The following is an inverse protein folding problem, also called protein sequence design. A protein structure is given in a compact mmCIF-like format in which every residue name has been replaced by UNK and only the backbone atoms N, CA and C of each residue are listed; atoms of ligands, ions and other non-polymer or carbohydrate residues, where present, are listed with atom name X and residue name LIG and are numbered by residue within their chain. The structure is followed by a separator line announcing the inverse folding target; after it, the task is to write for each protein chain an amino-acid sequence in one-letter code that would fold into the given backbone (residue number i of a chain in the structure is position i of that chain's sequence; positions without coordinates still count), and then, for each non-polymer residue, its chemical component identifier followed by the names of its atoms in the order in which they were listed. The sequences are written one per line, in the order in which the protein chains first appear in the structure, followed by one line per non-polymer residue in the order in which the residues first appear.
data_IF_113456676203
#
_entry.id   IF_113456676203
#
_cell.length_a   1.000
_cell.length_b   1.000
_cell.length_c   1.000
_cell.angle_alpha   90.00
_cell.angle_beta   90.00
_cell.angle_gamma   90.00
#
_symmetry.space_group_name_H-M   'P 1'
#
loop_
_entity.id
_entity.type
_entity.pdbx_description
1 polymer ?
#
# COMPACT_ATOMS: atom_id res chain seq x y z
N UNK A 1 -61.25 5.27 24.78
CA UNK A 1 -60.64 6.64 25.00
C UNK A 1 -59.24 6.62 24.52
N UNK A 2 -59.70 6.73 22.87
CA UNK A 2 -58.16 7.87 22.09
C UNK A 2 -58.78 8.24 21.08
N UNK A 3 -58.46 9.83 21.13
CA UNK A 3 -58.62 10.75 19.80
C UNK A 3 -58.30 10.52 18.53
N UNK A 4 -58.95 11.26 17.28
CA UNK A 4 -58.10 11.00 16.10
C UNK A 4 -57.66 12.62 15.70
N UNK A 5 -56.64 12.60 14.91
CA UNK A 5 -56.67 13.74 13.83
C UNK A 5 -55.86 14.71 14.46
N UNK A 6 -55.18 15.72 13.22
CA UNK A 6 -55.52 16.69 12.08
C UNK A 6 -54.48 16.93 11.25
N UNK A 7 -54.77 17.24 10.27
CA UNK A 7 -53.74 17.70 8.71
C UNK A 7 -53.84 19.02 8.98
N UNK A 8 -52.81 19.61 8.33
CA UNK A 8 -52.74 21.36 7.72
C UNK A 8 -51.07 20.99 7.11
N UNK A 9 -50.47 21.37 5.79
CA UNK A 9 -50.75 22.13 4.59
C UNK A 9 -50.47 23.41 4.58
N UNK A 10 -49.80 24.01 4.61
CA UNK A 10 -49.34 25.59 3.54
C UNK A 10 -48.13 25.94 2.93
N UNK A 11 -48.12 25.84 1.54
CA UNK A 11 -46.94 26.55 1.15
C UNK A 11 -46.79 28.14 0.83
N UNK A 12 -45.35 28.71 0.89
CA UNK A 12 -45.22 30.07 0.77
C UNK A 12 -43.73 30.01 0.03
N UNK A 13 -42.76 29.89 -0.83
CA UNK A 13 -42.88 30.59 -2.01
C UNK A 13 -41.55 32.18 -1.83
N UNK A 14 -41.04 32.29 -2.44
CA UNK A 14 -40.55 33.41 -3.35
C UNK A 14 -39.16 34.12 -2.71
N UNK A 15 -37.86 33.86 -2.95
CA UNK A 15 -36.37 34.21 -3.26
C UNK A 15 -35.72 35.60 -2.47
N UNK A 16 -34.95 36.26 -2.81
CA UNK A 16 -33.57 36.54 -2.14
C UNK A 16 -33.17 37.34 -1.86
N UNK A 17 -31.91 37.73 -1.61
CA UNK A 17 -30.63 38.63 -2.20
C UNK A 17 -29.52 38.74 -0.16
N UNK A 18 -28.00 38.61 -0.26
CA UNK A 18 -27.28 38.64 0.35
C UNK A 18 -25.90 38.32 0.09
N UNK A 19 -25.51 38.68 -1.46
CA UNK A 19 -24.40 38.76 -1.84
C UNK A 19 -23.56 39.33 -0.74
N UNK A 20 -22.26 38.77 0.23
CA UNK A 20 -21.27 39.79 0.90
C UNK A 20 -19.98 38.77 0.08
N UNK A 21 -19.50 40.04 -0.35
CA UNK A 21 -17.81 39.72 -0.75
C UNK A 21 -17.26 39.61 0.20
N UNK A 22 -16.90 38.88 0.68
CA UNK A 22 -15.37 38.36 1.57
C UNK A 22 -13.99 37.93 1.15
N UNK A 23 -13.63 39.22 0.42
CA UNK A 23 -12.35 39.21 -0.02
C UNK A 23 -11.66 38.85 0.98
N UNK A 24 -10.44 37.61 1.28
CA UNK A 24 -9.52 37.69 2.24
C UNK A 24 -8.79 37.57 1.79
N UNK A 25 -7.24 38.21 1.34
CA UNK A 25 -6.33 38.30 1.46
C UNK A 25 -5.58 36.56 1.14
N UNK A 26 -5.31 36.56 -0.71
CA UNK A 26 -4.51 35.43 -1.25
C UNK A 26 -2.91 36.59 -0.51
N UNK A 27 -2.42 36.03 0.78
CA UNK A 27 -0.87 36.71 0.88
C UNK A 27 -0.44 35.59 1.96
N UNK A 28 -0.72 34.14 1.68
CA UNK A 28 0.93 33.52 2.15
C UNK A 28 1.24 32.19 1.12
N UNK A 29 3.04 33.16 1.33
CA UNK A 29 4.21 31.98 0.19
C UNK A 29 4.22 31.07 0.35
N UNK A 30 4.87 30.60 -0.80
CA UNK A 30 5.67 29.57 -1.14
C UNK A 30 5.41 28.25 -0.48
N UNK A 31 5.00 27.64 -1.56
CA UNK A 31 5.20 26.12 -1.39
C UNK A 31 4.92 25.06 -2.64
N UNK A 32 5.78 25.72 -3.51
CA UNK A 32 5.94 25.11 -4.76
C UNK A 32 6.45 23.42 -4.81
N UNK A 33 7.19 23.28 -3.25
CA UNK A 33 8.24 21.93 -3.66
C UNK A 33 7.34 20.70 -3.03
N UNK A 34 6.27 21.11 -2.31
CA UNK A 34 5.13 20.03 -1.50
C UNK A 34 4.52 19.48 -2.59
N UNK A 35 4.05 20.65 -3.56
CA UNK A 35 2.79 19.98 -4.87
C UNK A 35 3.49 19.29 -5.99
N UNK A 36 4.78 19.40 -6.56
CA UNK A 36 5.84 18.74 -6.82
C UNK A 36 6.29 17.21 -6.58
N UNK A 37 6.52 17.34 -5.02
CA UNK A 37 6.59 16.27 -4.30
C UNK A 37 5.55 14.96 -4.32
N UNK A 38 4.17 15.89 -4.28
CA UNK A 38 3.25 15.27 -3.77
C UNK A 38 2.27 14.48 -5.35
N UNK A 39 2.92 15.62 -6.23
CA UNK A 39 2.65 15.11 -7.62
C UNK A 39 3.35 14.45 -8.36
N UNK A 40 4.64 13.94 -7.78
CA UNK A 40 5.42 12.77 -7.70
C UNK A 40 5.27 11.68 -6.96
N UNK A 41 4.90 11.56 -6.06
CA UNK A 41 4.33 10.67 -5.37
C UNK A 41 2.85 9.56 -5.73
N UNK A 42 1.95 10.79 -6.00
CA UNK A 42 1.03 10.26 -6.69
C UNK A 42 1.17 9.59 -8.18
N UNK A 43 2.01 9.97 -9.23
CA UNK A 43 2.23 9.84 -10.17
C UNK A 43 2.89 8.19 -10.08
N UNK A 44 3.90 8.30 -9.34
CA UNK A 44 4.41 6.46 -8.36
C UNK A 44 3.65 5.45 -7.77
N UNK A 45 2.45 6.53 -7.33
CA UNK A 45 1.52 5.83 -6.38
C UNK A 45 0.32 4.74 -7.64
N UNK A 46 0.10 6.16 -8.56
CA UNK A 46 -0.14 5.04 -9.99
C UNK A 46 0.44 4.33 -10.93
N UNK A 47 1.20 4.49 -11.37
CA UNK A 47 2.31 3.34 -11.91
C UNK A 47 2.09 2.02 -11.33
N UNK A 48 2.43 2.27 -9.67
CA UNK A 48 2.08 1.04 -9.16
C UNK A 48 1.21 0.50 -8.98
N UNK A 49 -0.24 1.28 -8.92
CA UNK A 49 -1.51 0.75 -9.25
C UNK A 49 -1.86 -0.13 -10.20
N UNK A 50 -1.15 0.65 -11.67
CA UNK A 50 -1.74 0.23 -13.58
C UNK A 50 -0.65 -1.27 -13.46
N UNK A 51 0.74 -1.21 -12.77
CA UNK A 51 1.17 -2.66 -13.38
C UNK A 51 0.83 -3.40 -12.30
N UNK A 52 0.37 -3.52 -10.90
CA UNK A 52 -0.21 -4.47 -10.16
C UNK A 52 -1.55 -5.13 -11.14
N UNK A 53 -2.19 -3.98 -11.88
CA UNK A 53 -3.67 -4.00 -12.52
C UNK A 53 -3.42 -5.25 -13.28
N UNK A 54 -2.05 -4.70 -14.20
CA UNK A 54 -1.44 -5.43 -15.30
C UNK A 54 -1.29 -7.10 -15.07
N UNK A 55 -0.63 -7.46 -13.96
CA UNK A 55 -0.17 -8.72 -13.35
C UNK A 55 -1.80 -9.44 -12.90
N UNK A 56 -2.69 -8.30 -12.63
CA UNK A 56 -3.70 -8.83 -12.24
C UNK A 56 -4.45 -9.91 -13.36
N UNK A 57 -4.40 -9.01 -14.45
CA UNK A 57 -5.28 -8.66 -16.24
C UNK A 57 -4.85 -10.20 -16.69
N UNK A 58 -3.36 -10.71 -16.24
CA UNK A 58 -2.40 -11.86 -16.72
C UNK A 58 -3.64 -12.86 -15.94
N UNK A 59 -3.59 -12.64 -14.42
CA UNK A 59 -4.24 -14.05 -13.32
C UNK A 59 -5.86 -14.84 -14.06
N UNK A 60 -6.55 -12.91 -14.56
CA UNK A 60 -7.80 -12.91 -15.10
C UNK A 60 -7.76 -13.69 -16.15
N UNK A 61 -7.04 -13.47 -17.40
CA UNK A 61 -6.87 -14.37 -18.33
C UNK A 61 -6.55 -16.06 -18.06
N UNK A 62 -6.43 -16.24 -16.83
CA UNK A 62 -6.02 -17.85 -16.78
C UNK A 62 -4.73 -18.12 -16.25
N UNK A 63 -3.20 -17.37 -16.40
CA UNK A 63 -2.68 -17.35 -16.32
C UNK A 63 -2.16 -17.95 -14.58
N UNK A 64 -1.87 -18.93 -14.56
CA UNK A 64 -1.04 -19.48 -13.15
C UNK A 64 -0.30 -18.65 -12.25
N UNK A 65 -0.81 -18.31 -11.12
CA UNK A 65 0.22 -17.43 -10.76
C UNK A 65 1.93 -17.80 -10.31
N UNK A 66 1.53 -19.20 -10.53
CA UNK A 66 3.29 -20.10 -10.32
C UNK A 66 3.97 -19.34 -11.46
N UNK A 67 3.25 -19.80 -12.47
CA UNK A 67 4.01 -18.95 -14.11
C UNK A 67 4.42 -17.54 -13.66
N UNK A 68 3.47 -16.82 -13.34
CA UNK A 68 3.86 -15.62 -13.45
C UNK A 68 4.60 -15.06 -12.25
N UNK A 69 4.77 -15.60 -11.06
CA UNK A 69 6.20 -15.45 -10.39
C UNK A 69 7.26 -16.42 -10.83
N UNK A 70 6.94 -17.31 -11.27
CA UNK A 70 8.66 -18.02 -11.56
C UNK A 70 9.01 -16.81 -12.95
N UNK A 71 8.18 -16.26 -14.04
CA UNK A 71 8.94 -15.22 -14.74
C UNK A 71 9.31 -14.36 -13.94
N UNK A 72 8.64 -13.63 -12.98
CA UNK A 72 9.26 -12.71 -12.47
C UNK A 72 10.93 -12.79 -11.99
N UNK A 73 11.02 -14.03 -11.42
CA UNK A 73 12.22 -14.95 -10.84
C UNK A 73 12.88 -14.71 -11.87
N UNK A 74 12.69 -15.36 -13.36
CA UNK A 74 13.45 -14.85 -14.28
C UNK A 74 14.34 -14.41 -14.49
N UNK A 75 13.33 -13.29 -15.17
CA UNK A 75 13.46 -12.11 -16.23
C UNK A 75 14.45 -10.99 -14.81
N UNK A 76 14.06 -10.72 -13.60
CA UNK A 76 14.71 -10.05 -12.90
C UNK A 76 15.34 -10.29 -11.90
N UNK A 77 15.98 -11.35 -11.39
CA UNK A 77 16.68 -12.15 -10.55
C UNK A 77 17.42 -13.75 -10.76
N UNK A 78 17.11 -13.56 -12.51
CA UNK A 78 17.85 -14.58 -13.26
C UNK A 78 17.90 -16.37 -12.66
N UNK A 79 16.62 -16.50 -12.19
CA UNK A 79 16.53 -17.54 -11.18
C UNK A 79 15.78 -18.54 -11.87
N UNK A 80 16.25 -19.26 -12.96
CA UNK A 80 15.07 -19.90 -13.86
C UNK A 80 14.92 -21.47 -12.88
N UNK A 81 15.79 -21.84 -11.80
CA UNK A 81 15.55 -23.30 -11.45
C UNK A 81 14.72 -22.90 -10.21
N UNK A 82 13.99 -22.23 -9.55
CA UNK A 82 13.82 -21.88 -7.70
C UNK A 82 12.13 -22.77 -8.33
N UNK A 83 12.01 -23.67 -7.48
CA UNK A 83 10.75 -24.39 -7.28
C UNK A 83 9.97 -23.52 -6.03
N UNK A 84 8.39 -22.51 -6.91
CA UNK A 84 7.60 -22.73 -5.89
C UNK A 84 6.78 -23.63 -5.42
N UNK A 85 6.29 -23.80 -4.08
CA UNK A 85 5.69 -24.53 -3.52
C UNK A 85 4.22 -24.43 -3.91
N UNK A 86 3.79 -23.03 -4.12
CA UNK A 86 2.25 -22.29 -4.02
C UNK A 86 2.25 -21.06 -4.28
N UNK A 87 1.40 -20.71 -5.14
CA UNK A 87 1.18 -19.56 -5.24
C UNK A 87 -0.34 -19.37 -5.50
N UNK A 88 -1.06 -18.10 -5.10
CA UNK A 88 -2.26 -17.85 -5.50
C UNK A 88 -2.71 -16.17 -4.70
N UNK A 89 -4.26 -15.40 -5.31
CA UNK A 89 -4.29 -14.30 -5.04
C UNK A 89 -4.33 -14.37 -3.60
N UNK A 90 -4.16 -13.18 -3.35
CA UNK A 90 -4.39 -12.57 -1.54
C UNK A 90 -6.21 -12.16 -1.76
N UNK A 91 -7.13 -12.96 -0.77
CA UNK A 91 -8.78 -12.37 -0.81
C UNK A 91 -8.89 -12.43 -2.11
N UNK A 92 -10.80 -12.80 -1.68
CA UNK A 92 -11.83 -13.33 -2.71
C UNK A 92 -12.20 -12.12 -3.66
N UNK A 93 -12.34 -12.20 -5.03
CA UNK A 93 -12.70 -11.10 -5.46
C UNK A 93 -14.11 -10.48 -5.59
N UNK A 94 -14.50 -10.16 -3.98
CA UNK A 94 -16.10 -10.21 -4.09
C UNK A 94 -15.87 -8.76 -3.15
N UNK A 95 -14.67 -8.14 -2.81
CA UNK A 95 -14.65 -7.14 -1.54
C UNK A 95 -15.21 -6.00 -2.45
N UNK A 96 -15.64 -4.76 -2.18
CA UNK A 96 -15.83 -3.61 -2.60
C UNK A 96 -14.80 -2.49 -2.64
N UNK A 97 -14.13 -2.83 -3.27
CA UNK A 97 -12.68 -2.46 -3.52
C UNK A 97 -12.63 -2.55 -5.17
N UNK A 98 -13.48 -2.22 -5.84
CA UNK A 98 -12.81 -1.56 -7.27
C UNK A 98 -12.18 -1.22 -7.76
N UNK A 99 -10.54 -1.56 -8.15
CA UNK A 99 -9.99 -1.28 -8.96
C UNK A 99 -8.33 -1.19 -8.10
N UNK A 100 -8.77 -1.83 -6.91
CA UNK A 100 -7.21 -2.06 -6.11
C UNK A 100 -7.14 -3.27 -6.43
N UNK A 101 -5.50 -3.30 -6.74
CA UNK A 101 -4.95 -5.15 -7.17
C UNK A 101 -5.19 -5.78 -6.14
N UNK A 102 -5.18 -7.09 -6.14
CA UNK A 102 -5.13 -8.30 -5.49
C UNK A 102 -3.52 -8.58 -5.48
N UNK A 103 -3.18 -8.71 -4.30
CA UNK A 103 -1.90 -9.42 -4.00
C UNK A 103 -1.24 -10.44 -4.68
N UNK A 104 -0.66 -11.38 -5.01
CA UNK A 104 -0.15 -12.76 -5.09
C UNK A 104 0.34 -13.17 -3.60
N UNK A 105 0.41 -13.82 -2.84
CA UNK A 105 0.86 -14.45 -2.03
C UNK A 105 1.02 -16.14 -2.38
N UNK A 106 2.38 -16.32 -2.61
CA UNK A 106 3.48 -17.18 -2.77
C UNK A 106 4.38 -17.72 -1.70
N UNK A 107 5.11 -19.36 -2.15
CA UNK A 107 5.92 -19.66 -1.15
C UNK A 107 6.95 -20.34 -1.65
N UNK A 108 7.83 -20.48 -1.24
CA UNK A 108 9.11 -21.26 -2.38
C UNK A 108 9.80 -21.96 -1.24
N UNK A 109 9.87 -23.21 -1.73
CA UNK A 109 10.80 -24.41 -1.21
C UNK A 109 11.80 -24.01 -0.32
N UNK A 110 12.70 -22.88 -0.47
CA UNK A 110 14.03 -22.63 -0.04
C UNK A 110 13.84 -21.48 1.06
N UNK A 111 13.90 -21.51 2.23
CA UNK A 111 14.15 -20.02 3.13
C UNK A 111 15.67 -19.37 2.42
N UNK A 112 16.45 -19.99 2.19
CA UNK A 112 17.60 -19.17 1.80
C UNK A 112 17.27 -18.23 0.49
N UNK A 113 16.44 -19.68 -0.93
CA UNK A 113 16.04 -18.43 -1.69
C UNK A 113 15.12 -17.28 -1.36
N UNK A 114 14.18 -17.32 -0.52
CA UNK A 114 13.22 -16.12 -0.15
C UNK A 114 14.10 -15.35 0.90
N UNK A 115 15.32 -15.58 1.09
CA UNK A 115 16.39 -14.31 1.78
C UNK A 115 17.30 -13.72 1.23
N UNK A 116 17.71 -14.59 -0.19
CA UNK A 116 18.57 -13.70 -1.29
C UNK A 116 17.46 -13.24 -2.34
N UNK A 117 16.55 -13.23 -2.66
CA UNK A 117 15.03 -12.56 -3.59
C UNK A 117 14.91 -11.20 -2.95
N UNK A 118 14.64 -11.76 -1.40
CA UNK A 118 14.11 -10.15 -0.26
C UNK A 118 15.59 -9.23 -0.33
N UNK A 119 16.65 -9.58 -0.14
CA UNK A 119 17.69 -8.46 -0.23
C UNK A 119 17.96 -8.02 -1.78
N UNK A 120 17.70 -8.39 -2.75
CA UNK A 120 18.31 -8.12 -3.95
C UNK A 120 16.59 -7.60 -4.25
N UNK A 121 15.39 -7.63 -3.90
CA UNK A 121 14.40 -7.38 -4.66
C UNK A 121 14.13 -5.69 -4.61
N UNK A 122 14.66 -4.98 -3.57
CA UNK A 122 14.65 -3.55 -3.66
C UNK A 122 15.42 -2.71 -4.69
N UNK A 123 16.50 -3.53 -5.49
CA UNK A 123 17.58 -3.05 -6.54
C UNK A 123 16.89 -3.19 -7.76
N UNK A 124 16.72 -4.54 -7.73
CA UNK A 124 15.74 -5.42 -8.60
C UNK A 124 14.68 -5.24 -9.21
N UNK A 125 13.68 -4.78 -8.44
CA UNK A 125 12.60 -3.98 -8.78
C UNK A 125 11.78 -2.63 -8.68
N UNK A 126 13.44 -1.74 -8.53
CA UNK A 126 13.09 -0.52 -8.15
C UNK A 126 12.46 0.52 -9.44
N UNK A 127 12.55 -0.27 -10.41
CA UNK A 127 11.89 0.06 -12.03
C UNK A 127 10.74 -0.30 -12.24
N UNK A 128 10.23 -1.45 -11.34
CA UNK A 128 8.69 -1.91 -11.63
C UNK A 128 7.84 -1.76 -10.90
N UNK A 129 7.10 -1.73 -11.46
CA UNK A 129 5.16 -0.94 -10.67
C UNK A 129 4.62 -2.00 -9.40
N UNK A 130 4.96 -2.96 -8.98
CA UNK A 130 5.31 -4.25 -7.89
C UNK A 130 6.55 -4.05 -7.16
N UNK A 131 5.97 -4.72 -5.90
CA UNK A 131 7.07 -4.96 -5.19
C UNK A 131 6.79 -6.22 -3.85
N UNK A 132 8.00 -6.98 -3.42
CA UNK A 132 8.13 -8.00 -2.91
C UNK A 132 7.86 -7.43 -1.20
N UNK A 133 6.98 -7.98 -0.65
CA UNK A 133 7.20 -7.46 1.12
C UNK A 133 6.88 -9.18 1.72
N UNK A 134 7.12 -9.29 2.74
CA UNK A 134 7.16 -10.07 4.01
C UNK A 134 5.63 -10.36 4.48
N UNK A 135 5.03 -11.74 4.06
CA UNK A 135 3.48 -11.62 4.96
C UNK A 135 3.78 -11.56 6.30
N UNK A 136 3.33 -10.79 7.09
CA UNK A 136 3.88 -10.77 8.40
C UNK A 136 2.19 -11.35 8.95
N UNK A 137 2.13 -11.55 10.10
CA UNK A 137 0.71 -12.20 10.93
C UNK A 137 0.44 -10.55 11.33
N UNK A 138 -0.93 -10.68 11.86
CA UNK A 138 -1.26 -9.32 11.94
C UNK A 138 -0.65 -8.88 13.09
N UNK A 139 -0.31 -9.71 14.16
CA UNK A 139 0.26 -9.18 15.87
C UNK A 139 1.42 -8.29 15.32
N UNK A 140 2.59 -9.11 14.35
CA UNK A 140 3.77 -8.98 13.81
C UNK A 140 3.41 -6.84 12.95
N UNK A 141 2.44 -7.14 12.29
CA UNK A 141 1.93 -6.04 11.55
C UNK A 141 1.41 -4.97 12.95
N UNK A 142 0.63 -5.15 13.94
CA UNK A 142 0.67 -4.45 14.47
C UNK A 142 1.67 -3.92 15.45
N UNK A 143 2.81 -4.49 15.92
CA UNK A 143 3.92 -4.24 16.64
C UNK A 143 4.71 -3.15 15.50
N UNK A 144 4.78 -4.07 14.44
CA UNK A 144 6.03 -3.00 13.72
C UNK A 144 5.34 -1.73 13.11
N UNK A 145 3.50 -1.47 12.98
CA UNK A 145 2.94 0.13 12.84
C UNK A 145 3.20 0.73 14.40
N UNK A 146 3.38 -0.01 15.60
CA UNK A 146 2.97 0.70 16.66
C UNK A 146 4.60 1.85 17.06
N UNK A 147 5.72 1.21 16.29
CA UNK A 147 7.16 2.00 16.25
C UNK A 147 7.24 2.62 15.18
N UNK A 148 6.65 2.37 14.04
CA UNK A 148 6.69 3.30 12.83
C UNK A 148 7.58 4.50 12.71
N UNK A 149 6.75 5.34 13.39
CA UNK A 149 6.88 6.63 13.95
C UNK A 149 8.21 7.15 14.27
N UNK A 150 8.82 6.47 15.36
CA UNK A 150 9.89 6.25 16.21
C UNK A 150 10.95 5.92 15.65
N UNK A 151 10.80 4.80 14.31
CA UNK A 151 11.81 4.31 13.16
C UNK A 151 12.16 5.26 12.36
N UNK A 152 10.89 5.96 12.08
CA UNK A 152 11.22 6.98 10.69
C UNK A 152 12.20 8.34 11.12
N UNK A 153 11.58 8.68 12.42
CA UNK A 153 12.64 9.59 13.05
C UNK A 153 14.48 8.97 13.52
N UNK A 154 14.22 7.79 13.41
CA UNK A 154 15.91 7.58 13.73
C UNK A 154 16.63 7.03 12.73
N UNK A 155 15.69 6.98 11.53
CA UNK A 155 15.88 7.02 10.06
C UNK A 155 16.39 8.37 9.45
N UNK A 156 15.98 9.40 9.94
CA UNK A 156 16.48 11.22 9.38
C UNK A 156 17.88 11.36 10.30
N UNK A 157 17.68 10.67 11.42
CA UNK A 157 19.10 10.54 12.59
C UNK A 157 20.30 9.31 11.86
N UNK A 158 20.28 8.86 11.09
CA UNK A 158 21.19 7.77 10.37
C UNK A 158 21.10 6.39 10.67
N UNK A 159 20.38 6.56 11.88
CA UNK A 159 19.91 4.96 12.29
C UNK A 159 19.24 4.12 11.39
N UNK A 160 19.83 2.41 11.15
CA UNK A 160 19.18 1.70 10.64
C UNK A 160 18.61 0.94 11.76
N UNK A 161 17.35 0.37 11.36
CA UNK A 161 16.55 -0.70 12.20
C UNK A 161 15.70 -1.49 11.00
N UNK A 162 16.08 -3.08 11.53
CA UNK A 162 15.13 -3.44 10.40
C UNK A 162 13.80 -4.52 11.79
N UNK A 163 12.60 -4.61 10.66
CA UNK A 163 11.44 -5.65 11.66
C UNK A 163 11.91 -6.81 10.82
N UNK A 164 12.00 -7.86 12.24
CA UNK A 164 12.19 -9.34 11.83
C UNK A 164 11.70 -10.20 13.36
N UNK A 165 11.07 -11.26 12.59
CA UNK A 165 10.42 -11.93 13.54
C UNK A 165 9.70 -11.41 15.11
N UNK A 166 9.14 -10.68 14.59
CA UNK A 166 7.97 -9.89 15.49
C UNK A 166 8.64 -8.76 16.17
N UNK A 167 9.85 -8.56 15.75
CA UNK A 167 11.17 -7.62 16.90
C UNK A 167 11.89 -6.43 15.71
N UNK A 168 11.96 -5.07 16.51
CA UNK A 168 12.63 -4.14 15.89
C UNK A 168 14.55 -4.36 15.91
N UNK A 169 14.88 -4.33 14.77
CA UNK A 169 16.32 -4.86 15.85
C UNK A 169 17.34 -3.71 14.93
N UNK A 170 18.62 -3.31 15.62
CA UNK A 170 19.51 -2.35 14.79
C UNK A 170 20.24 -2.46 14.07
N UNK A 171 21.11 -1.79 13.44
CA UNK A 171 22.61 -2.33 11.95
C UNK A 171 23.06 -3.16 12.35
N UNK A 172 22.81 -3.78 13.68
CA UNK A 172 24.05 -5.10 14.39
C UNK A 172 23.18 -6.06 14.91
N UNK A 173 21.80 -6.00 14.42
CA UNK A 173 20.97 -7.47 14.85
C UNK A 173 20.65 -6.91 15.99
N UNK A 174 20.98 -6.55 16.78
CA UNK A 174 20.34 -6.51 18.38
C UNK A 174 18.84 -6.06 18.53
N UNK A 175 18.03 -6.55 19.23
CA UNK A 175 16.70 -6.52 19.58
C UNK A 175 16.59 -4.90 20.15
N UNK A 176 15.89 -4.10 19.25
CA UNK A 176 15.19 -2.57 20.20
C UNK A 176 14.39 -2.59 20.71
N UNK A 177 14.34 -1.75 21.84
CA UNK A 177 12.94 -0.82 22.53
C UNK A 177 12.72 0.40 22.44
N UNK A 178 11.62 0.43 22.02
CA UNK A 178 12.01 2.00 21.76
C UNK A 178 10.67 2.79 23.12
N UNK A 179 11.27 2.36 24.07
CA UNK A 179 10.31 2.96 25.81
C UNK A 179 10.67 4.90 25.81
#
# INVERSE_FOLDING_TARGET
MSTPATRGSTRKRDEPAGHMEGKHGDDLDDVTGASEFEAFVREQFKKLLEGQKDLQDEVQKGENCVSIVEKILEDKFGLDHIKIERAHPDCPRNSDSDGVPQHILFKLNSYADKVSIMKAARRKLQDESYYFTDDLTVTDLQEKRKWMEKVRHGYKEGKKYRFYNGYWRDGQGKVVSFD
#
